data_IF_478624460854
#
_entry.id   IF_478624460854
#
_cell.length_a   1.000
_cell.length_b   1.000
_cell.length_c   1.000
_cell.angle_alpha   90.00
_cell.angle_beta   90.00
_cell.angle_gamma   90.00
#
_symmetry.space_group_name_H-M   'P 1'
#
loop_
_entity.id
_entity.type
_entity.pdbx_description
1 polymer ?
#
# COMPACT_ATOMS: atom_id res chain seq x y z
N UNK A 1 -11.36 10.57 7.83
CA UNK A 1 -10.08 10.99 8.39
C UNK A 1 -9.29 10.18 7.20
N UNK A 2 -8.99 8.85 7.04
CA UNK A 2 -8.55 8.47 6.25
C UNK A 2 -8.70 7.88 4.77
N UNK A 3 -10.12 7.33 4.87
CA UNK A 3 -10.64 7.45 3.26
C UNK A 3 -11.90 8.87 2.85
N UNK A 4 -12.10 9.69 3.69
CA UNK A 4 -13.35 10.02 3.39
C UNK A 4 -12.90 12.04 2.80
N UNK A 5 -11.86 12.04 2.57
CA UNK A 5 -11.05 13.05 1.68
C UNK A 5 -10.71 12.55 0.85
N UNK A 6 -11.08 13.33 -0.54
CA UNK A 6 -10.66 12.92 -2.31
C UNK A 6 -9.49 12.78 -2.19
N UNK A 7 -8.50 13.32 -1.70
CA UNK A 7 -6.80 13.29 -1.81
C UNK A 7 -6.81 11.79 -1.57
N UNK A 8 -7.02 11.62 -0.49
CA UNK A 8 -6.47 10.59 0.06
C UNK A 8 -7.36 9.27 -0.35
N UNK A 9 -8.38 8.94 -0.99
CA UNK A 9 -9.36 8.30 -1.44
C UNK A 9 -8.58 7.98 -3.09
N UNK A 10 -8.23 8.90 -3.70
CA UNK A 10 -7.23 8.58 -4.96
C UNK A 10 -5.63 8.49 -4.78
N UNK A 11 -5.33 8.53 -3.54
CA UNK A 11 -3.79 8.14 -3.46
C UNK A 11 -4.38 6.66 -2.87
N UNK A 12 -5.38 6.17 -1.99
CA UNK A 12 -5.58 4.92 -1.89
C UNK A 12 -5.88 3.68 -3.23
N UNK A 13 -7.19 4.45 -4.49
CA UNK A 13 -6.86 3.96 -5.37
C UNK A 13 -6.01 3.47 -6.68
N UNK A 14 -5.05 4.43 -6.52
CA UNK A 14 -3.91 4.87 -7.24
C UNK A 14 -2.82 3.51 -6.23
N UNK A 15 -2.54 3.69 -5.07
CA UNK A 15 -2.26 2.21 -4.17
C UNK A 15 -2.18 1.08 -4.78
N UNK A 16 -3.52 0.64 -4.65
CA UNK A 16 -4.47 -0.48 -4.38
C UNK A 16 -3.98 -0.94 -6.04
N UNK A 17 -4.43 -0.24 -6.98
CA UNK A 17 -3.96 -0.12 -8.53
C UNK A 17 -2.30 -1.05 -8.53
N UNK A 18 -1.75 0.26 -8.11
CA UNK A 18 -0.21 -0.13 -8.01
C UNK A 18 0.18 -2.08 -7.92
N UNK A 19 -0.89 -2.55 -6.84
CA UNK A 19 -0.56 -3.43 -6.17
C UNK A 19 -1.28 -4.70 -6.57
N UNK A 20 -2.33 -4.69 -7.57
CA UNK A 20 -3.37 -5.28 -8.09
C UNK A 20 -4.12 -5.77 -6.83
N UNK A 21 -4.82 -5.42 -6.02
CA UNK A 21 -5.30 -5.44 -5.21
C UNK A 21 -6.82 -5.05 -5.08
N UNK A 22 -8.13 -5.84 -5.13
CA UNK A 22 -9.28 -5.86 -5.17
C UNK A 22 -9.83 -5.40 -4.00
N UNK A 23 -9.78 -3.62 -3.62
CA UNK A 23 -10.54 -3.16 -2.14
C UNK A 23 -11.33 -2.08 -2.63
N UNK A 24 -12.08 -1.30 -2.54
CA UNK A 24 -13.06 -0.65 -2.46
C UNK A 24 -13.16 -0.16 -1.40
N UNK A 25 -12.80 0.96 -0.56
CA UNK A 25 -13.16 1.45 0.66
C UNK A 25 -14.52 2.14 0.88
N UNK A 26 -15.52 2.03 1.55
CA UNK A 26 -16.34 2.49 1.25
C UNK A 26 -16.49 4.02 3.03
N UNK A 27 -16.10 3.37 4.17
CA UNK A 27 -16.37 4.06 5.22
C UNK A 27 -14.66 3.39 6.29
N UNK A 28 -14.03 4.25 7.11
CA UNK A 28 -12.85 3.90 7.63
C UNK A 28 -13.35 2.45 8.43
N UNK A 29 -14.75 2.31 9.12
CA UNK A 29 -15.17 1.01 9.80
C UNK A 29 -14.89 -0.27 8.51
N UNK A 30 -15.81 0.09 7.75
CA UNK A 30 -15.46 -0.94 6.60
C UNK A 30 -14.04 -1.42 6.33
N UNK A 31 -13.51 -0.37 5.68
CA UNK A 31 -11.85 -0.84 6.03
C UNK A 31 -11.56 -1.68 6.83
N UNK A 32 -11.70 -1.37 8.00
CA UNK A 32 -10.65 -2.42 9.06
C UNK A 32 -11.28 -3.15 8.95
N UNK A 33 -12.81 -4.14 8.74
CA UNK A 33 -13.27 -5.02 8.56
C UNK A 33 -13.03 -5.62 7.66
N UNK A 34 -12.85 -4.78 6.75
CA UNK A 34 -12.63 -5.60 5.28
C UNK A 34 -11.21 -6.46 5.30
N UNK A 35 -10.36 -5.38 6.22
CA UNK A 35 -8.59 -5.64 6.25
C UNK A 35 -8.59 -6.91 7.35
N UNK A 36 -9.47 -7.16 8.34
CA UNK A 36 -9.33 -7.99 9.45
C UNK A 36 -9.93 -9.18 8.63
N UNK A 37 -10.85 -9.66 8.11
CA UNK A 37 -10.74 -10.24 7.16
C UNK A 37 -10.33 -11.25 6.03
N UNK A 38 -10.01 -10.12 5.31
CA UNK A 38 -9.31 -10.27 3.83
C UNK A 38 -7.66 -10.46 4.08
N UNK A 39 -7.12 -9.77 5.28
CA UNK A 39 -5.21 -9.48 5.26
C UNK A 39 -5.32 -10.94 5.78
N UNK A 40 -6.02 -11.82 6.41
CA UNK A 40 -5.35 -12.98 6.96
C UNK A 40 -4.63 -13.93 6.44
N UNK A 41 -3.21 -14.43 6.49
CA UNK A 41 -2.84 -15.35 5.85
C UNK A 41 -1.35 -15.03 5.69
N UNK A 42 -0.22 -15.87 5.02
CA UNK A 42 0.73 -16.11 4.51
C UNK A 42 1.32 -16.19 3.25
N UNK A 43 0.31 -15.82 2.34
CA UNK A 43 0.15 -15.85 0.71
C UNK A 43 1.09 -14.49 0.54
N UNK A 44 1.62 -14.28 -0.68
CA UNK A 44 2.47 -12.73 -1.07
C UNK A 44 1.29 -11.74 -1.20
N UNK A 45 0.66 -12.14 -1.22
CA UNK A 45 -0.33 -11.45 -1.60
C UNK A 45 -1.26 -10.51 -0.35
N UNK A 46 -1.48 -11.68 0.69
CA UNK A 46 -2.35 -10.88 1.63
C UNK A 46 -0.30 -10.20 2.43
N UNK A 47 0.41 -10.42 2.70
CA UNK A 47 2.11 -9.74 2.84
C UNK A 47 1.97 -8.49 1.78
N UNK A 48 1.67 -8.33 0.83
CA UNK A 48 1.98 -6.95 0.26
C UNK A 48 0.87 -6.16 0.35
N UNK A 49 -0.45 -6.60 0.52
CA UNK A 49 -1.69 -6.28 0.96
C UNK A 49 -1.30 -5.54 2.40
N UNK A 50 -1.11 -6.10 3.42
CA UNK A 50 -0.90 -5.82 4.51
C UNK A 50 -0.04 -4.46 4.31
N UNK A 51 0.83 -4.58 4.02
CA UNK A 51 2.44 -3.70 3.79
C UNK A 51 1.45 -2.69 3.23
N UNK A 52 0.83 -2.61 2.08
CA UNK A 52 0.57 -1.46 1.34
C UNK A 52 -0.60 -0.53 2.23
N UNK A 53 -1.61 -1.63 2.97
CA UNK A 53 -2.47 -0.80 3.59
C UNK A 53 -1.69 -0.07 5.00
N UNK A 54 -0.50 -0.69 5.84
CA UNK A 54 0.06 -0.05 6.70
C UNK A 54 0.45 1.30 6.38
N UNK A 55 1.70 1.19 4.73
CA UNK A 55 2.50 2.18 4.64
C UNK A 55 1.07 3.38 4.22
N UNK A 56 -0.19 2.75 3.59
CA UNK A 56 -0.78 4.07 3.35
C UNK A 56 -1.39 4.82 4.46
N UNK A 57 -1.91 4.44 5.26
CA UNK A 57 -1.96 4.61 7.30
C UNK A 57 -1.02 5.43 7.28
N UNK A 58 0.16 4.89 7.50
CA UNK A 58 1.64 6.07 8.04
C UNK A 58 1.57 7.05 7.43
N UNK A 59 1.33 6.85 5.67
CA UNK A 59 1.75 8.31 5.11
C UNK A 59 0.68 9.25 5.79
N UNK A 60 -0.81 8.47 5.08
CA UNK A 60 -1.61 9.69 5.37
C UNK A 60 -1.99 10.20 6.66
N UNK A 61 -1.45 9.41 7.62
CA UNK A 61 -1.29 10.24 9.24
C UNK A 61 -0.04 11.25 9.27
N UNK A 62 0.85 11.53 8.79
CA UNK A 62 2.00 11.83 8.53
C UNK A 62 1.53 13.20 7.54
N UNK A 63 1.00 13.12 7.05
CA UNK A 63 0.82 14.17 5.89
C UNK A 63 0.16 15.09 6.82
N UNK A 64 -0.90 14.48 7.34
CA UNK A 64 -2.38 15.28 8.21
C UNK A 64 -1.61 16.43 9.37
N UNK A 65 -0.38 15.35 10.17
CA UNK A 65 0.16 16.06 11.09
C UNK A 65 1.06 17.30 10.65
N UNK A 66 1.64 16.96 9.58
CA UNK A 66 2.76 17.89 9.03
C UNK A 66 1.95 19.18 8.77
N UNK A 67 0.70 19.40 8.26
CA UNK A 67 -0.42 19.94 7.59
C UNK A 67 -0.57 20.76 9.02
N UNK A 68 -1.39 20.17 10.24
CA UNK A 68 -1.54 20.33 11.24
C UNK A 68 -0.65 21.48 12.06
N UNK A 69 0.78 20.52 12.31
CA UNK A 69 2.10 21.64 12.94
C UNK A 69 3.19 22.21 12.38
N UNK A 70 2.99 21.63 10.85
CA UNK A 70 4.62 22.48 9.97
C UNK A 70 3.90 23.21 9.11
N UNK A 71 2.34 23.04 8.78
CA UNK A 71 1.67 23.95 7.83
C UNK A 71 2.22 23.44 6.33
N UNK A 72 2.88 22.32 6.13
CA UNK A 72 3.46 22.20 5.28
C UNK A 72 2.83 21.13 4.33
N UNK A 73 2.64 21.03 2.58
CA UNK A 73 1.79 20.50 2.12
C UNK A 73 2.56 19.65 0.98
N UNK A 74 2.36 18.82 0.66
CA UNK A 74 3.11 17.63 -0.21
C UNK A 74 1.85 17.41 -1.37
N UNK A 75 2.32 17.66 -2.48
CA UNK A 75 1.52 17.27 -3.50
C UNK A 75 1.38 15.25 -3.44
N UNK A 76 0.21 15.09 -4.35
CA UNK A 76 -0.20 13.50 -4.29
C UNK A 76 0.80 12.87 -4.86
N UNK A 77 1.81 12.77 -6.20
CA UNK A 77 2.68 12.50 -6.23
C UNK A 77 4.17 12.26 -5.62
N UNK A 78 4.47 13.24 -4.44
CA UNK A 78 5.33 12.90 -3.70
C UNK A 78 5.08 12.03 -2.30
N UNK A 79 3.34 11.73 -2.25
CA UNK A 79 3.30 11.17 -1.74
C UNK A 79 3.17 9.57 -1.53
N UNK A 80 2.52 9.42 -2.82
CA UNK A 80 2.89 8.32 -3.83
C UNK A 80 4.10 7.64 -4.00
N UNK A 81 4.73 8.74 -4.43
CA UNK A 81 6.47 8.47 -4.42
C UNK A 81 6.79 7.61 -3.37
N UNK A 82 6.74 8.28 -2.05
CA UNK A 82 6.87 7.89 -0.32
C UNK A 82 6.39 6.56 -0.55
N UNK A 83 5.25 6.52 -0.39
CA UNK A 83 4.24 5.18 -0.44
C UNK A 83 5.24 3.89 -0.93
N UNK A 84 5.61 4.48 -2.30
CA UNK A 84 5.86 2.94 -3.48
C UNK A 84 7.96 2.85 -2.54
N UNK A 85 8.37 3.79 -2.05
CA UNK A 85 9.60 3.54 -1.72
C UNK A 85 9.71 2.71 -0.46
N UNK A 86 8.89 3.54 0.35
CA UNK A 86 8.53 2.17 1.54
C UNK A 86 8.14 0.96 1.24
N UNK A 87 7.15 0.59 0.64
CA UNK A 87 6.77 -0.83 0.61
C UNK A 87 8.36 -1.33 -0.30
N UNK A 88 8.58 -0.91 -1.88
CA UNK A 88 9.23 -1.45 -2.14
C UNK A 88 10.63 -1.85 -0.98
N UNK A 89 11.30 -0.89 0.07
CA UNK A 89 12.55 -0.87 0.66
C UNK A 89 12.25 -1.80 1.74
N UNK A 90 10.76 -2.46 2.11
CA UNK A 90 10.39 -3.65 2.83
C UNK A 90 10.11 -4.95 2.00
N UNK A 91 9.76 -4.58 0.74
CA UNK A 91 9.96 -6.26 0.63
C UNK A 91 11.18 -6.50 -0.31
N UNK A 92 12.07 -5.81 -0.10
CA UNK A 92 13.55 -6.00 -0.37
C UNK A 92 13.81 -6.71 0.95
N UNK A 93 13.40 -6.88 1.98
CA UNK A 93 13.60 -7.34 3.34
C UNK A 93 12.83 -8.73 3.66
N UNK A 94 11.90 -9.09 2.67
CA UNK A 94 11.29 -10.20 3.09
C UNK A 94 11.85 -11.13 1.95
N UNK A 95 13.27 -11.75 3.03
CA UNK A 95 14.32 -12.21 2.14
C UNK A 95 13.62 -14.23 2.54
N UNK A 96 12.63 -14.54 2.34
CA UNK A 96 11.96 -16.13 2.49
C UNK A 96 10.86 -16.21 1.87
N UNK A 97 10.26 -15.54 0.74
CA UNK A 97 8.83 -15.71 0.03
C UNK A 97 9.12 -17.27 -0.87
N UNK A 98 8.79 -18.47 -0.52
CA UNK A 98 8.49 -19.09 -1.02
C UNK A 98 8.23 -19.23 -2.63
N UNK A 99 9.17 -19.31 -3.84
CA UNK A 99 8.53 -19.40 -4.98
C UNK A 99 7.45 -20.39 -5.49
N UNK A 100 6.43 -19.99 -5.64
CA UNK A 100 5.10 -20.86 -5.80
C UNK A 100 4.59 -20.07 -7.22
N UNK A 101 3.80 -21.05 -8.15
CA UNK A 101 3.29 -20.59 -9.59
C UNK A 101 2.44 -19.20 -8.95
N UNK A 102 1.89 -19.56 -8.21
CA UNK A 102 0.90 -17.96 -7.61
C UNK A 102 1.48 -16.58 -7.70
N UNK A 103 2.93 -16.87 -6.99
CA UNK A 103 3.76 -15.62 -6.91
C UNK A 103 4.16 -14.83 -8.29
N UNK A 104 4.37 -15.91 -9.09
CA UNK A 104 4.55 -15.42 -10.77
C UNK A 104 3.57 -14.48 -11.24
N UNK A 105 2.55 -14.38 -10.95
CA UNK A 105 1.57 -13.19 -11.10
C UNK A 105 1.55 -12.03 -11.28
N UNK A 106 2.33 -11.73 -9.95
CA UNK A 106 2.80 -10.32 -9.29
C UNK A 106 3.64 -9.85 -9.65
N UNK A 107 4.56 -10.73 -10.63
CA UNK A 107 5.60 -9.95 -11.61
C UNK A 107 4.86 -8.93 -12.20
N UNK A 108 3.81 -9.00 -13.08
CA UNK A 108 3.17 -8.11 -13.20
C UNK A 108 2.72 -6.98 -13.20
N UNK A 109 2.46 -6.64 -11.47
CA UNK A 109 2.24 -5.27 -11.14
C UNK A 109 3.08 -4.34 -11.20
N UNK A 110 2.73 -2.81 -11.68
CA UNK A 110 3.36 -1.58 -11.81
C UNK A 110 4.23 -1.67 -10.70
N UNK A 111 4.18 -2.20 -9.53
CA UNK A 111 5.09 -1.69 -8.47
C UNK A 111 6.08 -2.32 -8.21
N UNK A 112 6.05 -3.86 -8.67
CA UNK A 112 6.67 -4.80 -8.12
C UNK A 112 7.81 -5.26 -9.39
N UNK A 113 7.71 -4.70 -10.78
CA UNK A 113 8.36 -5.27 -12.21
C UNK A 113 9.88 -5.11 -11.97
N UNK A 114 10.61 -4.09 -11.71
CA UNK A 114 11.86 -4.32 -11.39
C UNK A 114 12.49 -4.56 -10.02
N UNK A 115 12.02 -5.08 -9.04
CA UNK A 115 12.84 -4.90 -7.82
C UNK A 115 12.67 -6.16 -6.59
N UNK A 116 12.16 -6.98 -7.24
CA UNK A 116 12.08 -8.40 -6.40
C UNK A 116 12.86 -9.66 -7.47
N UNK A 117 12.91 -9.39 -8.50
CA UNK A 117 13.08 -10.84 -9.38
C UNK A 117 14.37 -10.52 -10.26
N UNK A 118 15.20 -9.44 -9.94
CA UNK A 118 16.93 -9.46 -11.03
C UNK A 118 17.50 -9.88 -9.53
N UNK A 119 17.91 -11.15 -9.25
CA UNK A 119 19.08 -11.98 -9.09
C UNK A 119 20.13 -12.34 -9.84
#
# INVERSE_FOLDING_TARGET
LFFGCHITMEIWKLLIQDCDIQWSPRSWLDTINWAACNLKGKNLNKIISRLAFSVAIYCIWIEQNNHIFSKEFKDKETIMCSMRNMIRGWLTKLRDIPCSMVNQGLKTTRMLADTIFDR
#
